data_IF_076537604704
#
_entry.id   IF_076537604704
#
_cell.length_a   1.000
_cell.length_b   1.000
_cell.length_c   1.000
_cell.angle_alpha   90.00
_cell.angle_beta   90.00
_cell.angle_gamma   90.00
#
_symmetry.space_group_name_H-M   'P 1'
#
loop_
_entity.id
_entity.type
_entity.pdbx_description
1 polymer ?
#
# COMPACT_ATOMS: atom_id res chain seq x y z
N UNK A 1 -46.27 -21.57 47.34
CA UNK A 1 -46.05 -21.78 48.59
C UNK A 1 -44.72 -20.90 48.98
N UNK A 2 -44.34 -20.34 50.03
CA UNK A 2 -43.01 -19.52 50.48
C UNK A 2 -42.29 -20.33 51.53
N UNK A 3 -40.95 -19.87 50.95
CA UNK A 3 -40.21 -20.25 52.08
C UNK A 3 -38.94 -18.89 51.70
N UNK A 4 -38.71 -18.11 52.80
CA UNK A 4 -37.53 -17.02 52.22
C UNK A 4 -36.68 -18.02 53.65
N UNK A 5 -35.41 -17.82 53.98
CA UNK A 5 -34.31 -17.77 54.60
C UNK A 5 -33.12 -17.13 54.64
N UNK A 6 -32.76 -15.99 55.50
CA UNK A 6 -31.86 -14.64 55.40
C UNK A 6 -31.04 -15.13 57.34
N UNK A 7 -29.92 -14.30 57.12
CA UNK A 7 -29.13 -13.92 58.06
C UNK A 7 -27.67 -14.65 57.92
N UNK A 8 -27.13 -13.94 57.76
CA UNK A 8 -26.55 -13.18 58.63
C UNK A 8 -24.82 -13.36 59.76
N UNK A 9 -23.98 -13.32 60.11
CA UNK A 9 -22.82 -12.14 60.55
C UNK A 9 -21.07 -12.55 60.25
N UNK A 10 -20.75 -10.93 60.63
CA UNK A 10 -19.46 -10.91 60.98
C UNK A 10 -19.32 -10.35 62.14
N UNK A 11 -18.22 -10.07 63.02
CA UNK A 11 -16.78 -10.11 62.42
C UNK A 11 -15.95 -10.36 64.27
N UNK A 12 -14.69 -10.95 63.79
CA UNK A 12 -13.70 -10.21 65.40
C UNK A 12 -12.30 -10.16 65.29
N UNK A 13 -12.11 -9.20 65.62
CA UNK A 13 -10.90 -8.50 65.38
C UNK A 13 -9.66 -8.75 66.86
N UNK A 14 -8.52 -9.27 66.43
CA UNK A 14 -7.93 -9.39 67.30
C UNK A 14 -6.51 -8.01 67.48
N UNK A 15 -6.00 -7.54 67.96
CA UNK A 15 -4.73 -6.41 68.32
C UNK A 15 -4.03 -7.33 69.18
N UNK A 16 -2.69 -7.53 68.96
CA UNK A 16 -2.03 -7.59 70.11
C UNK A 16 -0.63 -6.39 70.17
N UNK A 17 -0.35 -6.06 71.26
CA UNK A 17 1.06 -4.72 70.96
C UNK A 17 2.20 -5.40 71.46
N UNK A 18 3.03 -4.94 70.28
CA UNK A 18 4.87 -4.39 71.24
C UNK A 18 5.37 -4.78 72.44
N UNK A 19 6.40 -5.45 71.44
CA UNK A 19 7.83 -5.23 71.92
C UNK A 19 8.80 -5.31 70.90
N UNK A 20 10.17 -5.05 70.71
CA UNK A 20 10.98 -3.91 70.69
C UNK A 20 12.36 -4.91 70.96
N UNK A 21 13.17 -4.85 69.73
CA UNK A 21 14.66 -4.83 69.97
C UNK A 21 15.43 -4.80 68.53
N UNK A 22 16.32 -4.32 68.76
CA UNK A 22 17.66 -3.42 67.64
C UNK A 22 18.08 -4.64 66.99
N UNK A 23 18.38 -3.69 66.02
CA UNK A 23 19.55 -3.92 64.43
C UNK A 23 19.73 -4.71 63.61
N UNK A 24 20.07 -4.26 62.74
CA UNK A 24 20.76 -4.89 61.44
C UNK A 24 20.21 -4.06 60.10
N UNK A 25 21.28 -2.85 60.02
CA UNK A 25 21.64 -2.36 58.19
C UNK A 25 22.30 -3.00 57.86
N UNK A 26 20.95 -3.19 56.72
CA UNK A 26 21.39 -4.23 55.53
C UNK A 26 20.75 -3.14 54.01
N UNK A 27 21.77 -2.36 53.61
CA UNK A 27 21.21 -1.43 52.74
C UNK A 27 21.74 -2.16 51.53
N UNK A 28 20.86 -2.78 51.15
CA UNK A 28 21.09 -3.45 49.76
C UNK A 28 20.59 -2.08 48.35
N UNK A 29 22.21 -1.77 47.81
CA UNK A 29 22.49 -0.89 46.81
C UNK A 29 21.89 -1.74 45.84
N UNK A 30 20.64 -1.56 45.21
CA UNK A 30 20.58 -1.69 44.08
C UNK A 30 21.00 -0.94 43.31
N UNK A 31 22.24 -1.30 42.69
CA UNK A 31 22.58 -0.68 41.56
C UNK A 31 21.92 -1.09 40.27
N UNK A 32 20.75 -0.08 39.70
CA UNK A 32 19.90 -0.29 38.81
C UNK A 32 20.98 0.08 37.27
N UNK A 33 21.59 -0.84 36.67
CA UNK A 33 21.79 -1.05 34.97
C UNK A 33 20.42 -0.52 34.54
N UNK A 34 20.63 0.55 34.14
CA UNK A 34 19.49 1.25 33.32
C UNK A 34 20.39 0.86 31.94
N UNK A 35 19.47 -0.46 31.72
CA UNK A 35 20.00 -0.89 29.81
C UNK A 35 19.54 -0.55 28.83
N UNK A 36 20.18 0.81 28.25
CA UNK A 36 19.65 1.86 27.07
C UNK A 36 20.20 1.03 25.82
N UNK A 37 18.85 -0.17 25.85
CA UNK A 37 18.93 -0.93 24.30
C UNK A 37 18.73 0.64 23.40
N UNK A 38 19.87 0.96 22.88
CA UNK A 38 20.36 1.52 21.54
C UNK A 38 19.70 0.57 20.37
N UNK A 39 18.34 0.96 19.95
CA UNK A 39 17.55 0.02 18.66
C UNK A 39 19.08 0.81 17.66
N UNK A 40 19.78 0.30 17.12
CA UNK A 40 20.45 0.35 15.95
C UNK A 40 19.26 0.20 15.06
N UNK A 41 18.66 1.69 14.61
CA UNK A 41 18.14 1.83 13.73
C UNK A 41 18.87 0.81 12.24
N UNK A 42 17.90 -0.56 11.61
CA UNK A 42 18.63 -0.91 10.65
C UNK A 42 18.58 0.41 9.24
N UNK A 43 19.85 0.73 8.58
CA UNK A 43 20.10 1.83 7.98
C UNK A 43 18.75 1.84 7.07
N UNK A 44 18.45 3.19 6.77
CA UNK A 44 17.28 3.25 5.98
C UNK A 44 17.49 3.22 4.26
N UNK A 45 17.13 1.79 3.98
CA UNK A 45 17.38 2.08 2.49
C UNK A 45 17.00 2.66 1.82
N UNK A 46 17.87 3.36 0.85
CA UNK A 46 17.61 4.33 -0.19
C UNK A 46 16.71 3.97 -1.04
N UNK A 47 15.75 4.84 -0.89
CA UNK A 47 14.05 4.92 -1.82
C UNK A 47 15.22 4.35 -3.33
N UNK A 48 14.80 3.69 -3.97
CA UNK A 48 15.33 3.12 -5.34
C UNK A 48 14.34 4.47 -6.28
N UNK A 49 14.78 5.46 -7.05
CA UNK A 49 14.23 6.48 -7.51
C UNK A 49 14.49 6.14 -9.12
N UNK A 50 13.30 6.45 -9.66
CA UNK A 50 12.60 6.06 -11.13
C UNK A 50 12.80 7.69 -11.65
N UNK A 51 13.05 7.90 -12.82
CA UNK A 51 12.92 9.24 -13.36
C UNK A 51 12.63 9.19 -14.69
N UNK A 52 12.82 7.77 -15.38
CA UNK A 52 12.45 7.71 -17.02
C UNK A 52 11.93 5.90 -17.12
N UNK A 53 11.32 5.81 -18.16
CA UNK A 53 11.33 4.64 -18.50
C UNK A 53 9.63 4.42 -19.00
N UNK A 54 9.38 3.45 -19.32
CA UNK A 54 7.78 2.28 -19.44
C UNK A 54 7.90 1.81 -18.02
N UNK A 55 6.79 2.44 -17.07
CA UNK A 55 6.50 1.55 -15.63
C UNK A 55 5.15 1.47 -15.03
N UNK A 56 4.78 0.23 -14.97
CA UNK A 56 3.41 0.15 -15.19
C UNK A 56 3.45 0.30 -13.36
N UNK A 57 3.35 1.59 -12.61
CA UNK A 57 3.36 1.73 -11.80
C UNK A 57 2.15 0.67 -10.76
N UNK A 58 1.16 0.16 -11.34
CA UNK A 58 0.15 -0.41 -11.02
C UNK A 58 -0.04 -1.39 -11.77
N UNK A 59 0.20 -2.77 -11.24
CA UNK A 59 0.25 -4.07 -12.31
C UNK A 59 -0.62 -4.87 -11.37
N UNK A 60 -2.04 -5.34 -11.80
CA UNK A 60 -2.92 -6.37 -11.33
C UNK A 60 -2.47 -8.19 -11.58
N UNK A 61 -2.44 -8.67 -10.76
CA UNK A 61 -2.43 -10.09 -11.19
C UNK A 61 -3.32 -10.92 -10.17
N UNK A 62 -3.49 -11.95 -10.13
CA UNK A 62 -3.74 -13.12 -9.06
C UNK A 62 -2.97 -13.90 -8.00
N UNK A 63 -3.33 -14.01 -6.76
CA UNK A 63 -2.51 -14.68 -5.70
C UNK A 63 -1.92 -15.59 -6.64
N UNK A 64 -0.78 -16.46 -6.02
CA UNK A 64 -0.66 -17.82 -6.18
C UNK A 64 -1.64 -18.86 -6.10
N UNK A 65 -2.01 -19.22 -4.49
CA UNK A 65 -3.48 -19.77 -4.24
C UNK A 65 -4.51 -19.65 -4.99
N UNK A 66 -4.56 -18.34 -6.13
CA UNK A 66 -5.54 -18.30 -7.14
C UNK A 66 -6.60 -17.44 -6.21
N UNK A 67 -7.28 -17.07 -4.67
CA UNK A 67 -7.69 -16.34 -4.22
C UNK A 67 -8.06 -14.57 -4.11
N UNK A 68 -7.34 -14.18 -4.60
CA UNK A 68 -7.28 -12.83 -4.64
C UNK A 68 -7.18 -11.86 -5.47
N UNK A 69 -7.17 -10.44 -6.05
CA UNK A 69 -6.02 -9.46 -6.88
C UNK A 69 -5.01 -9.34 -5.73
N UNK A 70 -3.70 -8.87 -6.38
CA UNK A 70 -2.26 -8.34 -5.62
C UNK A 70 -2.04 -7.02 -6.77
N UNK A 71 -1.78 -6.58 -6.36
CA UNK A 71 -1.21 -5.26 -6.95
C UNK A 71 0.42 -5.12 -6.80
N UNK A 72 1.05 -4.86 -7.61
CA UNK A 72 2.44 -4.19 -7.29
C UNK A 72 3.19 -2.95 -8.58
N UNK A 73 4.43 -2.89 -8.69
CA UNK A 73 5.12 -2.22 -9.98
C UNK A 73 5.74 -2.71 -10.76
N UNK A 74 5.82 -2.98 -11.97
CA UNK A 74 6.27 -3.42 -12.75
C UNK A 74 7.78 -2.39 -13.88
N UNK A 75 8.83 -2.43 -13.58
CA UNK A 75 9.80 -1.57 -14.15
C UNK A 75 9.80 -2.36 -15.60
N UNK A 76 9.69 -2.39 -16.65
CA UNK A 76 10.14 -3.09 -17.93
C UNK A 76 11.11 -2.58 -18.86
N UNK A 77 11.44 -1.16 -18.74
CA UNK A 77 12.65 -1.02 -19.15
C UNK A 77 13.62 -2.15 -18.46
N UNK A 78 13.82 -2.22 -17.10
CA UNK A 78 14.71 -2.63 -15.93
C UNK A 78 14.69 -4.39 -15.93
N UNK A 79 12.94 -4.86 -16.07
CA UNK A 79 12.71 -6.12 -15.81
C UNK A 79 12.70 -6.37 -14.34
N UNK A 80 12.43 -5.30 -13.63
CA UNK A 80 12.56 -5.50 -12.30
C UNK A 80 10.86 -5.57 -12.16
N UNK A 81 10.45 -6.05 -10.69
CA UNK A 81 9.25 -6.00 -10.08
C UNK A 81 9.32 -5.73 -8.44
N UNK A 82 8.22 -4.71 -8.22
CA UNK A 82 8.24 -4.27 -7.02
C UNK A 82 6.76 -4.74 -6.02
N UNK A 83 7.06 -5.66 -5.21
CA UNK A 83 5.48 -6.03 -4.59
C UNK A 83 4.63 -5.01 -4.02
N UNK A 84 3.38 -5.02 -3.74
CA UNK A 84 2.76 -3.79 -3.06
C UNK A 84 3.76 -3.17 -2.02
N UNK A 85 4.22 -4.11 -0.96
CA UNK A 85 5.33 -3.30 0.30
C UNK A 85 6.00 -2.88 -0.31
N UNK A 86 7.12 -3.21 -1.56
CA UNK A 86 7.86 -2.94 -1.95
C UNK A 86 8.37 -1.52 -2.57
N UNK A 87 6.87 -1.34 -3.22
CA UNK A 87 6.52 -0.05 -4.20
C UNK A 87 6.39 0.92 -3.17
N UNK A 88 6.15 1.37 -1.46
CA UNK A 88 6.12 2.41 -1.40
C UNK A 88 7.52 3.08 -1.31
N UNK A 89 8.53 2.37 -1.38
CA UNK A 89 9.95 2.84 -0.97
C UNK A 89 10.65 2.77 -2.55
N UNK A 90 9.63 3.00 -3.62
CA UNK A 90 10.03 3.54 -4.92
C UNK A 90 9.43 4.95 -4.97
N UNK A 91 10.30 6.05 -5.36
CA UNK A 91 9.89 7.42 -5.82
C UNK A 91 10.14 7.24 -7.29
N UNK A 92 8.80 8.16 -8.24
CA UNK A 92 8.98 8.54 -9.13
C UNK A 92 8.86 10.10 -9.73
N UNK A 93 10.18 10.25 -10.19
CA UNK A 93 10.43 11.68 -10.21
C UNK A 93 9.53 12.33 -11.62
N UNK A 94 9.03 13.29 -11.26
CA UNK A 94 8.19 13.48 -12.06
C UNK A 94 8.40 15.41 -12.65
N UNK A 95 9.53 15.58 -14.23
CA UNK A 95 10.38 16.46 -14.30
C UNK A 95 9.53 17.06 -15.68
N UNK A 96 8.87 16.52 -16.32
CA UNK A 96 8.35 16.66 -17.30
C UNK A 96 7.02 17.91 -16.83
N UNK A 97 7.19 18.96 -17.47
CA UNK A 97 5.83 20.05 -17.08
C UNK A 97 5.49 20.54 -18.47
N UNK A 98 3.97 21.07 -18.12
CA UNK A 98 2.96 21.46 -19.41
C UNK A 98 2.42 22.77 -18.12
N UNK A 99 2.64 23.77 -19.01
CA UNK A 99 2.16 25.18 -18.16
C UNK A 99 3.08 25.21 -16.85
N UNK A 100 2.16 25.50 -16.07
CA UNK A 100 2.13 25.54 -14.74
C UNK A 100 2.25 24.09 -13.40
N UNK A 101 1.99 23.04 -14.44
CA UNK A 101 1.94 21.94 -14.16
C UNK A 101 2.84 20.86 -14.12
N UNK A 102 3.39 19.77 -13.37
CA UNK A 102 3.56 18.50 -13.61
C UNK A 102 3.08 17.67 -14.02
N UNK A 103 3.81 16.81 -15.41
CA UNK A 103 2.43 15.77 -15.69
C UNK A 103 3.81 14.63 -15.87
N UNK A 104 3.36 13.59 -16.19
CA UNK A 104 2.90 12.25 -16.71
C UNK A 104 2.43 11.79 -18.07
N UNK A 105 2.76 11.95 -19.44
CA UNK A 105 1.81 12.11 -20.37
C UNK A 105 1.29 10.77 -20.52
N UNK A 106 0.21 10.64 -21.46
CA UNK A 106 -0.40 9.55 -21.56
C UNK A 106 0.14 8.69 -23.00
N UNK A 107 1.24 9.57 -23.63
CA UNK A 107 1.93 8.83 -24.41
C UNK A 107 3.35 9.19 -24.49
N UNK A 108 4.17 8.26 -24.80
CA UNK A 108 5.97 8.37 -24.79
C UNK A 108 6.38 8.78 -25.92
N UNK A 109 7.02 9.92 -25.76
CA UNK A 109 7.83 11.00 -26.93
C UNK A 109 9.33 10.51 -26.58
N UNK A 110 9.89 10.48 -25.85
CA UNK A 110 11.15 10.56 -25.61
C UNK A 110 11.34 9.91 -24.29
N UNK A 111 12.62 10.31 -23.79
CA UNK A 111 12.97 9.60 -22.17
C UNK A 111 12.12 10.03 -21.20
N UNK A 112 10.63 10.59 -20.94
CA UNK A 112 10.67 11.00 -20.09
C UNK A 112 10.02 9.34 -19.01
N UNK A 113 9.67 9.73 -17.90
CA UNK A 113 8.73 8.78 -16.98
C UNK A 113 7.62 8.60 -17.70
N UNK A 114 7.03 7.56 -18.28
CA UNK A 114 5.64 6.59 -18.58
C UNK A 114 5.12 6.04 -18.03
N UNK A 115 3.87 6.36 -17.43
CA UNK A 115 3.38 4.96 -16.35
C UNK A 115 2.23 4.59 -17.01
N UNK A 116 1.71 3.40 -16.34
CA UNK A 116 0.61 2.58 -16.76
C UNK A 116 -0.18 1.71 -15.53
N UNK A 117 -0.97 1.53 -16.07
CA UNK A 117 -2.26 0.32 -15.54
C UNK A 117 -1.88 -0.48 -16.25
N UNK A 118 -1.41 -1.68 -16.15
CA UNK A 118 -1.11 -2.93 -16.56
C UNK A 118 -1.82 -4.38 -15.77
N UNK A 119 -2.57 -5.41 -16.53
CA UNK A 119 -3.47 -6.84 -15.82
C UNK A 119 -2.19 -7.65 -16.52
N UNK A 120 -1.78 -8.69 -16.11
CA UNK A 120 -0.80 -9.81 -16.26
C UNK A 120 -2.32 -10.60 -16.78
N UNK A 121 -1.37 -11.20 -18.15
CA UNK A 121 -2.14 -12.12 -18.91
C UNK A 121 -2.41 -13.19 -19.00
N UNK A 122 -2.53 -14.06 -19.78
CA UNK A 122 -2.40 -15.54 -19.64
C UNK A 122 -0.47 -15.95 -19.34
N UNK A 123 0.10 -15.24 -19.58
CA UNK A 123 1.29 -16.02 -19.05
C UNK A 123 1.76 -14.68 -18.19
N UNK A 124 2.31 -15.06 -16.82
CA UNK A 124 2.61 -14.05 -15.67
C UNK A 124 4.26 -14.20 -15.75
N UNK A 125 5.39 -13.44 -16.71
CA UNK A 125 6.77 -13.12 -16.48
C UNK A 125 6.41 -12.52 -14.40
N UNK A 126 6.40 -12.92 -13.39
CA UNK A 126 6.70 -12.42 -12.43
C UNK A 126 7.35 -13.82 -11.71
N UNK A 127 8.18 -14.48 -12.45
CA UNK A 127 9.39 -15.27 -12.03
C UNK A 127 9.61 -15.55 -10.76
N UNK A 128 10.22 -14.36 -9.92
CA UNK A 128 10.31 -14.35 -8.75
C UNK A 128 9.21 -13.95 -7.59
N UNK A 129 7.83 -13.80 -7.85
CA UNK A 129 6.90 -13.33 -6.79
C UNK A 129 5.72 -14.41 -6.78
N UNK A 130 5.58 -15.35 -7.63
CA UNK A 130 5.06 -16.71 -7.46
C UNK A 130 3.31 -16.19 -8.29
N UNK A 131 2.84 -15.36 -8.61
CA UNK A 131 1.67 -14.47 -9.15
C UNK A 131 1.18 -15.05 -10.73
N UNK A 132 -0.39 -15.32 -10.63
CA UNK A 132 -1.03 -15.81 -11.73
C UNK A 132 -1.26 -14.62 -12.42
N UNK A 133 -1.17 -15.49 -13.86
CA UNK A 133 -2.45 -14.17 -14.61
C UNK A 133 -3.86 -14.05 -14.30
N UNK A 134 -4.35 -13.23 -14.82
CA UNK A 134 -5.85 -12.62 -14.78
C UNK A 134 -6.56 -13.47 -14.94
N UNK A 135 -6.62 -14.41 -16.15
CA UNK A 135 -7.24 -15.34 -16.85
C UNK A 135 -7.15 -16.43 -16.22
N UNK A 136 -6.65 -16.87 -14.98
CA UNK A 136 -6.71 -18.19 -14.15
C UNK A 136 -7.75 -18.19 -13.38
N UNK A 137 -8.77 -17.15 -13.27
CA UNK A 137 -9.54 -16.92 -12.13
C UNK A 137 -10.98 -16.07 -12.95
N UNK A 138 -10.40 -15.10 -14.13
CA UNK A 138 -11.13 -14.19 -14.69
C UNK A 138 -11.04 -14.62 -15.79
N UNK A 139 -12.31 -14.09 -16.12
CA UNK A 139 -12.81 -14.37 -17.84
C UNK A 139 -12.44 -13.29 -18.96
N UNK A 140 -12.24 -12.95 -20.08
CA UNK A 140 -12.31 -12.51 -20.90
C UNK A 140 -14.12 -11.48 -20.99
N UNK A 141 -14.17 -10.64 -20.34
CA UNK A 141 -15.00 -9.53 -20.53
C UNK A 141 -15.29 -9.47 -19.03
N UNK A 142 -14.61 -10.25 -18.09
CA UNK A 142 -14.52 -9.40 -16.96
C UNK A 142 -14.01 -7.93 -16.54
N UNK A 143 -14.46 -7.85 -15.46
CA UNK A 143 -13.82 -6.74 -15.09
C UNK A 143 -13.06 -6.00 -13.96
N UNK A 144 -12.16 -5.52 -13.66
CA UNK A 144 -11.12 -4.50 -12.80
C UNK A 144 -11.67 -3.10 -12.58
N UNK A 145 -12.21 -3.01 -11.30
CA UNK A 145 -12.10 -1.57 -10.83
C UNK A 145 -10.98 -1.01 -9.75
N UNK A 146 -10.10 -0.38 -10.16
CA UNK A 146 -9.09 0.70 -9.56
C UNK A 146 -9.57 1.78 -9.12
N UNK A 147 -9.72 1.77 -7.36
CA UNK A 147 -9.82 2.95 -7.10
C UNK A 147 -8.54 4.17 -6.60
N UNK A 148 -8.69 5.17 -6.65
CA UNK A 148 -7.31 5.89 -6.72
C UNK A 148 -7.50 7.47 -5.87
N UNK A 149 -6.59 6.81 -4.52
CA UNK A 149 -7.18 7.75 -3.53
C UNK A 149 -5.61 8.65 -3.17
N UNK A 150 -5.50 10.30 -3.55
CA UNK A 150 -4.46 10.87 -3.16
C UNK A 150 -4.37 11.14 -1.49
N UNK A 151 -3.40 10.87 -0.89
CA UNK A 151 -3.42 10.86 0.28
C UNK A 151 -3.53 13.03 0.87
N UNK A 152 -4.21 12.70 1.96
CA UNK A 152 -4.60 14.19 2.07
C UNK A 152 -2.93 15.10 2.54
N UNK A 153 -2.65 15.29 1.50
CA UNK A 153 -1.22 16.04 2.21
C UNK A 153 -1.18 16.92 1.23
N UNK A 154 -0.74 18.32 1.34
CA UNK A 154 -0.26 19.52 0.92
C UNK A 154 1.19 19.09 -0.76
N UNK A 155 1.07 19.11 -1.82
CA UNK A 155 1.40 20.48 -1.72
C UNK A 155 0.37 20.51 -3.22
N UNK A 156 -0.51 20.34 -3.70
CA UNK A 156 -1.39 20.26 -4.38
C UNK A 156 -2.93 19.16 -4.93
N UNK A 157 -3.51 19.88 -6.13
CA UNK A 157 -4.19 18.70 -6.69
C UNK A 157 -3.47 17.76 -7.82
N UNK A 158 -3.73 16.39 -7.41
CA UNK A 158 -3.77 15.08 -7.96
C UNK A 158 -5.00 15.15 -9.52
N UNK A 159 -4.68 14.92 -11.07
CA UNK A 159 -5.58 14.72 -11.38
C UNK A 159 -5.02 13.54 -12.37
N UNK A 160 -5.78 12.74 -12.64
CA UNK A 160 -5.83 11.02 -14.07
C UNK A 160 -6.43 11.47 -14.82
N UNK A 161 -6.14 11.23 -15.97
CA UNK A 161 -7.19 11.60 -17.02
C UNK A 161 -6.24 10.12 -18.04
N UNK A 162 -7.25 9.09 -18.42
CA UNK A 162 -7.19 7.69 -19.22
C UNK A 162 -7.64 8.37 -20.55
N UNK A 163 -7.11 7.94 -21.43
CA UNK A 163 -7.90 8.34 -22.83
C UNK A 163 -8.96 7.61 -23.24
N UNK A 164 -9.06 6.25 -22.95
CA UNK A 164 -10.22 5.82 -23.28
C UNK A 164 -11.37 5.82 -22.88
N UNK A 165 -11.55 6.57 -21.60
CA UNK A 165 -12.33 6.78 -20.80
C UNK A 165 -12.72 8.42 -21.05
N UNK A 166 -14.08 8.21 -20.99
CA UNK A 166 -14.67 9.75 -20.66
C UNK A 166 -14.89 10.35 -18.88
N UNK A 167 -13.43 10.53 -18.39
CA UNK A 167 -13.61 10.72 -17.20
C UNK A 167 -12.04 10.82 -16.64
N UNK A 168 -12.23 12.48 -15.86
CA UNK A 168 -10.99 13.00 -14.91
C UNK A 168 -11.01 11.95 -13.61
N UNK A 169 -9.90 11.64 -13.47
CA UNK A 169 -10.49 10.77 -12.07
C UNK A 169 -9.24 11.65 -10.84
N UNK A 170 -10.33 13.03 -10.38
CA UNK A 170 -10.00 13.41 -9.19
C UNK A 170 -9.92 12.69 -7.88
N UNK A 171 -9.59 13.18 -6.49
CA UNK A 171 -9.58 12.53 -5.73
C UNK A 171 -10.97 11.58 -5.11
N UNK A 172 -10.68 10.32 -4.84
CA UNK A 172 -11.82 9.66 -5.08
C UNK A 172 -12.77 8.75 -6.29
N UNK A 173 -11.98 9.19 -6.99
CA UNK A 173 -12.98 8.71 -8.10
C UNK A 173 -12.26 7.14 -8.78
N UNK A 174 -12.97 6.17 -9.28
CA UNK A 174 -12.35 4.76 -9.76
C UNK A 174 -12.80 4.83 -11.28
N UNK A 175 -11.19 3.73 -11.80
CA UNK A 175 -11.40 3.67 -13.48
C UNK A 175 -11.84 2.11 -12.95
N UNK A 176 -12.21 1.51 -13.92
CA UNK A 176 -12.99 0.13 -14.53
C UNK A 176 -12.62 0.11 -15.73
N UNK A 177 -11.74 -1.13 -16.10
CA UNK A 177 -11.25 -2.19 -17.01
C UNK A 177 -11.92 -2.86 -17.28
N UNK A 178 -12.36 -3.65 -18.84
CA UNK A 178 -12.62 -4.56 -19.33
C UNK A 178 -11.49 -5.76 -19.66
N UNK A 179 -11.35 -6.78 -19.24
CA UNK A 179 -10.61 -7.89 -19.70
C UNK A 179 -10.55 -8.40 -20.92
N UNK A 180 -9.24 -8.11 -21.89
CA UNK A 180 -9.32 -8.79 -23.05
C UNK A 180 -8.52 -9.79 -23.26
N UNK A 181 -9.19 -11.07 -23.64
CA UNK A 181 -8.35 -12.39 -23.66
C UNK A 181 -7.60 -12.73 -24.59
N UNK A 182 -6.57 -13.52 -24.39
CA UNK A 182 -6.31 -13.98 -25.98
C UNK A 182 -4.75 -13.23 -25.74
N UNK A 183 -4.39 -12.10 -24.96
CA UNK A 183 -3.65 -11.16 -25.12
C UNK A 183 -2.39 -12.13 -24.30
N UNK A 184 -0.73 -11.60 -24.13
CA UNK A 184 -0.02 -11.52 -23.12
C UNK A 184 -0.23 -10.84 -22.06
N UNK A 185 -0.96 -9.46 -22.06
CA UNK A 185 -1.49 -8.75 -21.16
C UNK A 185 -3.15 -8.66 -21.15
N UNK A 186 -3.51 -8.63 -20.11
CA UNK A 186 -5.22 -8.66 -19.98
C UNK A 186 -5.74 -7.31 -20.08
N UNK A 187 -4.79 -6.46 -20.31
CA UNK A 187 -5.11 -4.69 -20.49
C UNK A 187 -3.72 -4.17 -20.12
N UNK A 188 -3.96 -2.86 -20.61
CA UNK A 188 -2.38 -2.16 -20.82
C UNK A 188 -3.26 -0.75 -21.23
N UNK A 189 -3.15 0.55 -20.13
CA UNK A 189 -3.27 1.80 -20.45
C UNK A 189 -2.82 3.24 -19.41
N UNK A 190 -2.52 3.80 -20.15
CA UNK A 190 -1.29 4.99 -19.78
C UNK A 190 -2.85 6.48 -19.71
N UNK A 191 -2.98 6.56 -18.30
CA UNK A 191 -3.68 8.04 -17.94
C UNK A 191 -2.25 8.98 -17.86
N UNK A 192 -2.86 9.88 -18.81
CA UNK A 192 -2.00 11.41 -18.54
C UNK A 192 -2.00 11.28 -16.41
N UNK A 193 -1.02 11.90 -16.00
CA UNK A 193 -1.23 12.12 -14.59
C UNK A 193 -0.76 13.71 -14.48
N UNK A 194 -1.24 14.74 -14.07
CA UNK A 194 -1.38 15.93 -13.65
C UNK A 194 -0.90 16.07 -12.18
N UNK A 195 -0.13 16.99 -11.49
CA UNK A 195 0.36 17.32 -10.45
C UNK A 195 0.20 19.19 -10.42
N UNK A 196 -0.74 19.87 -9.45
CA UNK A 196 -0.54 21.12 -10.23
C UNK A 196 0.42 22.08 -9.01
N UNK A 197 1.41 21.15 -8.15
CA UNK A 197 2.29 21.85 -7.63
C UNK A 197 3.80 21.31 -7.20
N UNK A 198 4.70 21.79 -6.84
CA UNK A 198 5.91 20.94 -6.86
C UNK A 198 5.87 20.43 -5.49
N UNK A 199 6.37 19.14 -4.96
CA UNK A 199 6.41 18.25 -3.94
C UNK A 199 6.40 17.15 -4.25
N UNK A 200 5.71 16.31 -2.94
CA UNK A 200 5.66 14.73 -2.61
C UNK A 200 4.05 14.32 -3.07
N UNK A 201 4.03 13.94 -3.80
CA UNK A 201 3.02 13.22 -3.68
C UNK A 201 2.75 11.58 -3.47
N UNK A 202 1.41 11.11 -2.48
CA UNK A 202 1.88 9.85 -2.11
C UNK A 202 0.16 9.29 -2.41
N UNK A 203 0.02 8.32 -3.31
CA UNK A 203 -1.01 7.64 -3.30
C UNK A 203 -1.48 6.42 -3.68
N UNK A 204 -2.61 6.24 -3.00
CA UNK A 204 -3.02 4.81 -2.63
C UNK A 204 -4.31 4.03 -3.66
N UNK A 205 -3.82 3.10 -4.37
CA UNK A 205 -4.39 2.28 -4.93
C UNK A 205 -5.47 0.89 -4.49
N UNK A 206 -6.26 0.53 -4.89
CA UNK A 206 -6.77 -0.85 -4.56
C UNK A 206 -7.50 -1.25 -5.29
N UNK A 207 -7.27 -2.56 -6.02
CA UNK A 207 -8.19 -3.07 -7.50
C UNK A 207 -9.52 -3.89 -6.35
N UNK A 208 -10.73 -4.06 -7.22
CA UNK A 208 -11.59 -4.96 -6.99
C UNK A 208 -11.90 -5.45 -8.42
N UNK A 209 -12.53 -6.89 -7.97
CA UNK A 209 -13.52 -7.58 -8.79
C UNK A 209 -14.95 -7.26 -8.75
N UNK A 210 -15.67 -6.72 -9.43
CA UNK A 210 -16.73 -6.11 -9.23
C UNK A 210 -18.20 -7.27 -9.16
N UNK A 211 -17.47 -8.46 -10.19
CA UNK A 211 -18.31 -9.68 -9.92
C UNK A 211 -18.00 -10.88 -9.03
N UNK A 212 -16.61 -10.32 -7.70
CA UNK A 212 -16.64 -10.91 -6.71
C UNK A 212 -16.14 -12.58 -6.95
N UNK A 213 -15.58 -12.78 -7.83
CA UNK A 213 -14.93 -14.35 -8.33
C UNK A 213 -13.83 -14.34 -7.19
N UNK A 214 -13.16 -13.07 -7.56
CA UNK A 214 -11.69 -13.19 -6.52
C UNK A 214 -11.67 -12.01 -5.38
N UNK A 215 -11.12 -12.40 -4.26
CA UNK A 215 -10.85 -10.87 -3.11
C UNK A 215 -10.39 -9.84 -3.44
N UNK A 216 -10.76 -8.59 -3.48
CA UNK A 216 -10.23 -7.73 -3.36
C UNK A 216 -8.40 -7.53 -3.41
N UNK A 217 -8.20 -6.67 -3.59
CA UNK A 217 -6.36 -6.72 -3.43
C UNK A 217 -6.16 -5.62 -1.88
N UNK A 218 -5.02 -6.23 -1.65
CA UNK A 218 -4.49 -5.17 -0.13
C UNK A 218 -4.41 -3.86 -1.27
N UNK A 219 -3.94 -2.37 -0.52
CA UNK A 219 -3.86 -1.15 -1.09
C UNK A 219 -1.86 -1.29 -1.55
N UNK A 220 -1.97 -0.63 -2.89
CA UNK A 220 0.03 -0.79 -3.05
C UNK A 220 -0.29 1.30 -2.60
N UNK A 221 0.82 1.85 -2.16
CA UNK A 221 1.40 3.16 -1.95
C UNK A 221 2.13 3.66 -2.94
N UNK A 222 2.16 4.30 -3.81
CA UNK A 222 3.06 5.26 -5.06
C UNK A 222 3.47 6.26 -4.51
N UNK A 223 4.84 6.50 -5.01
CA UNK A 223 5.18 8.15 -4.28
C UNK A 223 5.72 8.67 -5.39
N UNK A 224 4.79 9.78 -5.89
CA UNK A 224 5.56 10.70 -7.11
C UNK A 224 6.26 11.72 -6.41
N UNK A 225 7.25 12.29 -7.14
CA UNK A 225 8.08 13.67 -6.77
C UNK A 225 8.46 14.31 -7.83
N UNK A 226 7.57 15.70 -7.82
CA UNK A 226 7.79 16.49 -9.07
C UNK A 226 8.83 17.29 -8.49
N UNK A 227 9.64 17.77 -9.49
CA UNK A 227 10.90 18.68 -9.19
C UNK A 227 10.79 19.78 -10.29
#
# INVERSE_FOLDING_TARGET
MTISHTLESSPTTKRFSRTGRRAGIAATVFAGIAALTLAAGAPAQAATVITEGHIDVVRASISSDGSKLVLGTNDENKGNYYTAAQASSVEFDVTKKEGTNWIIPASQTGNELFTGFAGSGNEAPGADSGEKGLYTKLAGGDHIKFTVTPAASNPGTLSLNFPSTTGVVTAGNSYTVALKAGEDEAFHAHPKWTFSAKGTYSVTVTASNPEGKVANSGAITLKFVTK
#
